data_IF_466349360922
#
_entry.id   IF_466349360922
#
_cell.length_a   1.000
_cell.length_b   1.000
_cell.length_c   1.000
_cell.angle_alpha   90.00
_cell.angle_beta   90.00
_cell.angle_gamma   90.00
#
_symmetry.space_group_name_H-M   'P 1'
#
loop_
_entity.id
_entity.type
_entity.pdbx_description
1 polymer ?
#
# COMPACT_ATOMS: atom_id res chain seq x y z
N UNK A 1 23.08 -72.83 -0.18
CA UNK A 1 22.63 -74.37 -0.89
C UNK A 1 21.61 -74.54 -1.37
N UNK A 2 21.11 -74.81 -2.53
CA UNK A 2 19.87 -75.27 -3.31
C UNK A 2 19.02 -74.02 -3.48
N UNK A 3 18.80 -73.80 -4.44
CA UNK A 3 18.32 -73.91 -5.79
C UNK A 3 16.43 -74.29 -6.32
N UNK A 4 15.75 -73.32 -6.63
CA UNK A 4 14.64 -73.59 -7.42
C UNK A 4 14.22 -75.05 -7.78
N UNK A 5 12.48 -75.07 -7.17
CA UNK A 5 11.33 -75.58 -8.27
C UNK A 5 10.20 -75.09 -8.10
N UNK A 6 9.56 -74.30 -9.36
CA UNK A 6 8.98 -74.25 -10.37
C UNK A 6 7.14 -75.22 -10.01
N UNK A 7 6.36 -74.52 -11.05
CA UNK A 7 5.49 -74.74 -11.43
C UNK A 7 4.27 -74.00 -11.60
N UNK A 8 3.62 -73.18 -12.83
CA UNK A 8 3.00 -73.31 -13.55
C UNK A 8 1.41 -73.25 -13.18
N UNK A 9 0.59 -72.15 -13.65
CA UNK A 9 -0.37 -72.44 -14.75
C UNK A 9 -1.12 -71.11 -15.32
N UNK A 10 -1.49 -71.01 -16.16
CA UNK A 10 -2.47 -71.04 -16.71
C UNK A 10 -2.82 -69.06 -17.33
N UNK A 11 -2.39 -68.37 -18.46
CA UNK A 11 -3.52 -68.21 -19.48
C UNK A 11 -4.86 -67.40 -19.43
N UNK A 12 -5.17 -66.13 -19.89
CA UNK A 12 -5.55 -66.09 -21.55
C UNK A 12 -5.67 -64.68 -21.93
N UNK A 13 -5.37 -64.64 -23.38
CA UNK A 13 -4.73 -63.68 -23.71
C UNK A 13 -5.77 -62.22 -23.82
N UNK A 14 -5.55 -61.22 -24.16
CA UNK A 14 -6.22 -59.83 -23.98
C UNK A 14 -5.85 -58.90 -25.14
N UNK A 15 -4.85 -58.46 -25.57
CA UNK A 15 -4.19 -57.43 -26.36
C UNK A 15 -4.89 -55.88 -26.82
N UNK A 16 -4.40 -55.05 -25.55
CA UNK A 16 -5.05 -53.74 -26.37
C UNK A 16 -4.17 -52.66 -26.15
N UNK A 17 -2.96 -52.07 -26.95
CA UNK A 17 -2.35 -51.12 -27.31
C UNK A 17 -1.41 -50.49 -25.95
N UNK A 18 -0.55 -50.61 -26.18
CA UNK A 18 0.30 -49.57 -25.82
C UNK A 18 0.38 -48.26 -26.25
N UNK A 19 -0.36 -47.10 -25.04
CA UNK A 19 0.29 -45.59 -25.24
C UNK A 19 1.01 -44.66 -23.92
N UNK A 20 2.23 -44.20 -24.67
CA UNK A 20 2.91 -43.65 -23.62
C UNK A 20 2.56 -43.47 -21.96
N UNK A 21 2.82 -43.27 -21.09
CA UNK A 21 2.57 -42.79 -20.15
C UNK A 21 3.29 -41.59 -20.12
N UNK A 22 2.79 -40.18 -20.29
CA UNK A 22 3.64 -39.06 -19.92
C UNK A 22 3.17 -38.74 -18.68
N UNK A 23 3.99 -38.45 -17.45
CA UNK A 23 2.90 -38.04 -16.02
C UNK A 23 3.04 -36.70 -16.43
N UNK A 24 1.72 -36.28 -16.98
CA UNK A 24 1.32 -34.80 -16.74
C UNK A 24 1.22 -34.33 -15.19
N UNK A 25 2.07 -33.37 -14.46
CA UNK A 25 1.16 -33.10 -13.27
C UNK A 25 -0.17 -31.88 -13.37
N UNK A 26 -0.53 -32.38 -12.98
CA UNK A 26 -1.74 -31.43 -12.75
C UNK A 26 -1.25 -30.06 -12.96
N UNK A 27 -1.71 -29.04 -13.90
CA UNK A 27 -1.99 -27.83 -14.07
C UNK A 27 -3.08 -27.45 -12.95
N UNK A 28 -2.67 -26.60 -11.88
CA UNK A 28 -3.73 -26.71 -10.68
C UNK A 28 -3.82 -24.74 -11.42
N UNK A 29 -5.23 -25.11 -12.51
CA UNK A 29 -5.83 -24.09 -12.73
C UNK A 29 -6.67 -23.20 -11.86
N UNK A 30 -6.20 -21.95 -11.61
CA UNK A 30 -6.38 -21.33 -9.99
C UNK A 30 -7.98 -21.24 -10.22
N UNK A 31 -8.82 -21.76 -8.96
CA UNK A 31 -10.34 -21.75 -8.79
C UNK A 31 -10.56 -19.95 -8.67
N UNK A 32 -11.05 -20.15 -9.98
CA UNK A 32 -12.02 -18.76 -9.80
C UNK A 32 -12.91 -18.69 -8.91
N UNK A 33 -13.24 -17.71 -7.67
CA UNK A 33 -14.00 -17.96 -6.77
C UNK A 33 -15.00 -16.70 -7.42
N UNK A 34 -15.99 -17.69 -7.99
CA UNK A 34 -17.40 -16.98 -8.23
C UNK A 34 -17.96 -16.96 -7.21
N UNK A 35 -18.17 -15.56 -6.73
CA UNK A 35 -19.71 -15.66 -5.70
C UNK A 35 -18.55 -14.11 -4.58
N UNK A 36 -18.74 -13.18 -4.58
CA UNK A 36 -18.95 -12.56 -4.23
C UNK A 36 -19.24 -11.15 -5.15
N UNK A 37 -20.30 -10.68 -4.82
CA UNK A 37 -20.68 -9.10 -5.56
C UNK A 37 -20.20 -8.11 -4.48
N UNK A 38 -18.81 -8.22 -4.41
CA UNK A 38 -17.73 -7.13 -3.95
C UNK A 38 -17.28 -6.19 -4.95
N UNK A 39 -17.94 -4.66 -4.79
CA UNK A 39 -17.58 -3.84 -5.87
C UNK A 39 -16.11 -3.54 -5.99
N UNK A 40 -15.58 -3.63 -7.66
CA UNK A 40 -13.87 -3.60 -7.50
C UNK A 40 -13.68 -2.55 -6.90
N UNK A 41 -12.37 -2.69 -6.51
CA UNK A 41 -11.19 -1.60 -5.88
C UNK A 41 -11.16 -0.62 -7.57
N UNK A 42 -12.00 1.21 -7.18
CA UNK A 42 -11.25 1.77 -8.01
C UNK A 42 -10.40 3.09 -7.91
N UNK A 43 -9.69 3.70 -8.22
CA UNK A 43 -8.91 5.18 -8.30
C UNK A 43 -9.95 6.13 -7.43
N UNK A 44 -9.32 6.33 -6.25
CA UNK A 44 -10.00 7.69 -5.24
C UNK A 44 -8.95 8.51 -5.24
N UNK A 45 -8.45 9.49 -6.64
CA UNK A 45 -7.97 10.49 -6.98
C UNK A 45 -7.76 11.51 -6.17
N UNK A 46 -9.03 11.69 -5.20
CA UNK A 46 -8.84 12.92 -4.29
C UNK A 46 -9.14 12.91 -3.20
N UNK A 47 -8.64 11.31 -3.02
CA UNK A 47 -8.17 10.83 -1.34
C UNK A 47 -6.88 10.71 -1.22
N UNK A 48 -6.32 10.77 0.01
CA UNK A 48 -4.86 10.59 0.50
C UNK A 48 -3.94 11.09 0.07
N UNK A 49 -4.00 12.49 -0.23
CA UNK A 49 -3.42 13.15 -0.63
C UNK A 49 -2.82 14.20 0.54
N UNK A 50 -1.65 15.04 0.49
CA UNK A 50 -0.65 15.26 1.54
C UNK A 50 -0.07 16.59 0.96
N UNK A 51 -0.20 17.64 1.46
CA UNK A 51 0.77 19.00 1.47
C UNK A 51 2.00 18.66 2.66
N UNK A 52 3.09 19.07 2.06
CA UNK A 52 4.47 20.19 3.65
C UNK A 52 4.18 20.88 3.11
N UNK A 53 4.00 22.05 3.78
CA UNK A 53 4.42 23.78 3.84
C UNK A 53 4.76 23.95 5.32
N UNK A 54 5.24 25.37 4.65
CA UNK A 54 5.05 26.44 5.76
C UNK A 54 4.35 27.26 6.20
N UNK A 55 4.41 27.28 7.74
CA UNK A 55 3.56 28.63 8.21
C UNK A 55 4.27 29.09 9.45
N UNK A 56 4.26 30.28 9.05
CA UNK A 56 5.02 30.85 10.55
C UNK A 56 6.51 30.59 10.90
N UNK A 57 7.24 30.01 9.56
CA UNK A 57 8.68 29.47 10.25
C UNK A 57 8.72 27.94 10.31
N UNK A 58 7.68 27.29 10.77
CA UNK A 58 7.45 25.76 11.25
C UNK A 58 6.90 25.24 9.60
N UNK A 59 7.52 23.68 9.60
CA UNK A 59 7.07 22.89 9.07
C UNK A 59 5.70 21.97 9.19
N UNK A 60 4.79 21.77 8.66
CA UNK A 60 3.56 21.16 8.96
C UNK A 60 2.96 20.11 7.60
N UNK A 61 2.21 19.21 8.44
CA UNK A 61 2.01 18.43 7.33
C UNK A 61 0.41 18.31 7.37
N UNK A 62 -0.58 18.56 6.54
CA UNK A 62 -1.92 18.41 6.06
C UNK A 62 -2.49 17.39 5.14
N UNK A 63 -4.02 16.94 5.28
CA UNK A 63 -4.62 16.24 4.22
C UNK A 63 -4.44 17.85 3.20
N UNK A 64 -4.44 17.37 1.74
CA UNK A 64 -4.40 18.27 0.56
C UNK A 64 -6.17 18.48 0.55
N UNK A 65 -6.05 19.42 0.02
CA UNK A 65 -7.80 19.91 -0.70
C UNK A 65 -8.08 18.75 -1.93
N UNK A 66 -9.08 18.92 -2.61
CA UNK A 66 -9.56 18.08 -3.67
C UNK A 66 -8.94 18.90 -4.84
N UNK A 67 -8.47 20.24 -5.01
CA UNK A 67 -7.96 21.34 -5.86
C UNK A 67 -6.74 20.83 -6.02
N UNK A 68 -6.23 20.64 -4.63
CA UNK A 68 -4.66 19.88 -4.45
C UNK A 68 -4.56 18.30 -4.85
N UNK A 69 -5.23 18.34 -4.83
CA UNK A 69 -4.89 16.43 -4.73
C UNK A 69 -5.25 16.24 -6.23
N UNK A 70 -6.08 16.67 -7.11
CA UNK A 70 -6.22 17.02 -8.77
C UNK A 70 -5.00 17.42 -9.42
N UNK A 71 -4.45 18.60 -8.79
CA UNK A 71 -2.73 19.51 -9.55
C UNK A 71 -1.92 18.41 -9.23
N UNK A 72 -1.85 17.58 -8.00
CA UNK A 72 -0.89 16.22 -7.80
C UNK A 72 -0.45 15.54 -8.63
N UNK A 73 -2.17 15.23 -8.68
CA UNK A 73 -2.30 13.94 -9.77
C UNK A 73 -2.20 14.61 -11.57
N UNK A 74 -2.53 15.40 -11.51
CA UNK A 74 -1.61 15.89 -13.04
C UNK A 74 -0.53 16.14 -13.46
N UNK A 75 0.48 14.86 -13.72
CA UNK A 75 1.67 15.26 -13.98
C UNK A 75 2.04 15.31 -15.24
N UNK A 76 3.25 16.12 -15.50
CA UNK A 76 3.76 15.50 -16.96
C UNK A 76 3.94 14.32 -17.99
N UNK A 77 3.39 13.50 -18.16
CA UNK A 77 3.06 12.31 -18.49
C UNK A 77 4.52 11.89 -19.52
N UNK A 78 4.94 13.19 -20.35
CA UNK A 78 6.28 12.97 -20.63
C UNK A 78 7.25 12.69 -20.10
N UNK A 79 7.72 13.31 -19.00
CA UNK A 79 8.41 12.40 -17.78
C UNK A 79 9.51 11.30 -17.47
N UNK A 80 10.56 10.60 -18.31
CA UNK A 80 10.69 9.74 -17.99
C UNK A 80 10.91 9.46 -16.88
N UNK A 81 10.33 8.16 -16.06
CA UNK A 81 10.55 7.89 -14.66
C UNK A 81 11.69 6.72 -14.87
N UNK A 82 12.76 6.67 -14.11
CA UNK A 82 13.78 5.54 -14.18
C UNK A 82 13.77 4.68 -12.54
N UNK A 83 13.64 3.39 -12.49
CA UNK A 83 13.85 2.89 -11.70
C UNK A 83 15.47 2.84 -10.71
N UNK A 84 16.01 3.52 -9.83
CA UNK A 84 17.14 3.58 -9.27
C UNK A 84 17.62 3.13 -7.41
N UNK A 85 16.46 2.22 -7.56
CA UNK A 85 16.56 1.41 -5.80
C UNK A 85 18.01 0.13 -6.31
N UNK A 86 19.04 -0.09 -5.52
CA UNK A 86 20.43 -0.90 -5.34
C UNK A 86 18.94 -2.29 -6.03
N UNK A 87 19.45 -2.85 -7.14
CA UNK A 87 18.94 -4.13 -7.87
C UNK A 87 18.80 -5.61 -6.79
N UNK A 88 19.95 -5.20 -5.28
CA UNK A 88 19.84 -6.82 -4.68
C UNK A 88 18.87 -6.79 -3.81
N UNK A 89 17.59 -7.68 -4.67
CA UNK A 89 16.55 -8.34 -3.70
C UNK A 89 17.89 -9.53 -3.87
N UNK A 90 17.99 -9.39 -2.51
CA UNK A 90 18.58 -10.80 -1.92
C UNK A 90 17.11 -12.00 -2.02
N UNK A 91 17.91 -12.81 -1.94
CA UNK A 91 17.26 -14.54 -1.90
C UNK A 91 16.67 -14.46 -0.65
N UNK A 92 17.13 -13.50 0.89
CA UNK A 92 16.60 -13.33 1.75
C UNK A 92 15.54 -12.60 2.01
N UNK A 93 15.24 -11.63 1.16
CA UNK A 93 13.96 -10.98 1.24
C UNK A 93 12.25 -11.80 0.81
N UNK A 94 12.47 -12.93 0.88
CA UNK A 94 11.48 -13.60 0.57
C UNK A 94 10.17 -13.92 1.86
N UNK A 95 10.30 -12.62 2.42
CA UNK A 95 9.10 -12.44 3.20
C UNK A 95 8.38 -11.30 3.48
N UNK A 96 9.11 -10.23 2.66
CA UNK A 96 9.77 -8.73 2.85
C UNK A 96 8.68 -7.62 2.08
N UNK A 97 7.75 -6.64 3.22
CA UNK A 97 8.12 -5.41 2.08
C UNK A 97 9.34 -5.03 0.95
N UNK A 98 9.21 -4.50 -0.05
CA UNK A 98 9.88 -4.11 -1.05
C UNK A 98 9.67 -3.04 -1.46
N UNK A 99 10.29 -2.02 -1.44
CA UNK A 99 9.72 -0.62 -2.04
C UNK A 99 11.06 -0.50 -3.37
N UNK A 100 10.34 -0.27 -4.85
CA UNK A 100 10.84 0.09 -5.61
C UNK A 100 10.73 1.69 -6.07
N UNK A 101 12.07 2.79 -5.75
CA UNK A 101 11.89 4.48 -6.28
C UNK A 101 11.85 4.31 -7.62
N UNK A 102 11.22 5.10 -8.41
CA UNK A 102 11.24 5.54 -9.36
C UNK A 102 11.51 7.13 -9.69
N UNK A 103 12.33 7.52 -10.25
CA UNK A 103 13.05 8.96 -10.12
C UNK A 103 12.89 9.70 -11.62
N UNK A 104 12.18 11.14 -10.91
CA UNK A 104 12.59 11.77 -12.66
C UNK A 104 14.25 12.38 -12.90
N UNK A 105 14.21 12.86 -13.79
CA UNK A 105 15.84 13.43 -14.75
C UNK A 105 16.34 14.28 -13.55
N UNK A 106 15.41 14.72 -13.30
CA UNK A 106 15.70 15.99 -12.35
C UNK A 106 16.30 15.84 -11.10
N UNK A 107 15.90 14.78 -10.17
CA UNK A 107 16.47 13.74 -9.02
C UNK A 107 17.97 13.49 -9.21
N UNK A 108 17.97 13.45 -10.81
CA UNK A 108 19.99 12.96 -10.70
C UNK A 108 20.81 14.28 -10.26
N UNK A 109 20.30 15.50 -10.46
CA UNK A 109 20.73 16.60 -9.95
C UNK A 109 21.11 16.65 -8.42
N UNK A 110 20.51 15.89 -7.85
CA UNK A 110 20.71 16.64 -6.67
C UNK A 110 20.82 14.48 -5.71
N UNK A 111 22.19 14.37 -5.53
CA UNK A 111 22.42 12.91 -4.95
C UNK A 111 21.89 12.99 -3.71
N UNK A 112 22.08 13.64 -3.18
CA UNK A 112 21.65 13.46 -1.51
C UNK A 112 20.27 13.33 -1.16
N UNK A 113 19.62 13.60 -2.19
CA UNK A 113 18.01 13.36 -1.86
C UNK A 113 17.62 12.55 -2.25
N UNK A 114 18.07 11.79 -3.79
CA UNK A 114 18.64 10.57 -4.06
C UNK A 114 19.03 9.56 -2.94
N UNK A 115 19.41 9.61 -2.22
CA UNK A 115 19.99 8.92 -0.95
C UNK A 115 19.36 9.14 0.13
N UNK A 116 19.01 10.07 0.48
CA UNK A 116 17.92 10.36 1.66
C UNK A 116 16.54 9.37 1.29
N UNK A 117 15.97 9.47 0.30
CA UNK A 117 14.35 8.89 -0.61
C UNK A 117 15.33 7.16 -0.31
N UNK A 118 16.50 6.68 -0.52
CA UNK A 118 16.94 5.06 -0.17
C UNK A 118 16.96 4.84 1.23
N UNK A 119 17.52 5.72 1.72
CA UNK A 119 17.34 5.36 3.63
C UNK A 119 16.20 5.92 4.15
N UNK A 120 14.43 6.44 3.90
CA UNK A 120 13.81 6.41 3.88
C UNK A 120 12.93 5.59 3.74
N UNK A 121 13.05 4.74 2.37
CA UNK A 121 12.83 3.33 1.70
C UNK A 121 13.37 2.02 2.53
N UNK A 122 14.46 1.92 2.97
CA UNK A 122 15.09 1.11 4.10
C UNK A 122 14.43 1.27 4.82
N UNK A 123 14.37 2.09 5.77
CA UNK A 123 14.03 2.06 7.46
C UNK A 123 12.32 1.50 7.20
N UNK A 124 11.28 1.79 6.25
CA UNK A 124 10.31 1.05 6.07
C UNK A 124 10.28 -0.74 5.85
N UNK A 125 11.16 -0.80 4.67
CA UNK A 125 11.74 -2.36 4.91
C UNK A 125 12.03 -2.98 5.92
N UNK A 126 13.06 -2.35 6.72
CA UNK A 126 12.98 -3.08 8.17
C UNK A 126 12.56 -2.83 8.99
N UNK A 127 11.34 -2.78 8.78
CA UNK A 127 10.43 -2.58 10.02
C UNK A 127 9.20 -3.20 9.64
N UNK A 128 8.61 -3.74 8.47
CA UNK A 128 7.25 -4.33 7.99
C UNK A 128 7.69 -5.75 7.70
N UNK A 129 7.20 -6.52 8.08
CA UNK A 129 7.12 -7.70 8.36
C UNK A 129 5.74 -8.18 7.31
N UNK A 130 5.67 -8.70 6.41
CA UNK A 130 4.62 -9.36 5.43
C UNK A 130 4.62 -11.10 5.18
N UNK A 131 3.41 -11.07 5.53
CA UNK A 131 2.76 -13.02 5.53
C UNK A 131 3.76 -13.48 4.30
N UNK A 132 3.75 -12.46 3.02
CA UNK A 132 4.16 -12.86 1.70
C UNK A 132 5.04 -11.76 1.15
N UNK A 133 5.67 -12.00 0.53
CA UNK A 133 6.60 -10.77 -0.23
C UNK A 133 5.44 -9.93 -0.89
N UNK A 134 6.23 -8.33 -0.85
CA UNK A 134 4.96 -7.44 -1.51
C UNK A 134 6.14 -6.59 -2.16
N UNK A 135 5.69 -5.99 -3.20
CA UNK A 135 6.39 -4.95 -3.84
C UNK A 135 5.93 -3.24 -4.33
N UNK A 136 6.32 -2.58 -3.75
CA UNK A 136 5.87 -1.66 -3.79
C UNK A 136 6.24 -0.52 -5.20
N UNK A 137 5.71 0.55 -6.12
CA UNK A 137 6.14 1.33 -6.84
C UNK A 137 6.31 2.52 -6.24
N UNK A 138 7.01 3.33 -5.39
CA UNK A 138 6.61 4.71 -5.65
C UNK A 138 8.20 5.49 -6.30
N UNK A 139 6.85 6.95 -7.27
CA UNK A 139 7.88 7.89 -8.07
C UNK A 139 8.02 9.10 -6.92
N UNK A 140 9.37 9.16 -7.13
CA UNK A 140 10.05 10.53 -6.26
C UNK A 140 10.31 11.64 -7.11
N UNK A 141 10.51 12.64 -6.48
CA UNK A 141 10.96 14.19 -7.31
C UNK A 141 11.75 14.95 -6.19
N UNK A 142 12.71 15.93 -6.33
CA UNK A 142 12.98 16.54 -5.79
C UNK A 142 13.82 17.47 -6.78
N UNK A 143 13.33 18.90 -6.56
CA UNK A 143 13.73 19.83 -7.31
C UNK A 143 12.57 21.06 -7.46
N UNK A 144 12.71 22.08 -8.39
CA UNK A 144 11.90 23.24 -8.38
C UNK A 144 10.52 23.16 -8.67
N UNK A 145 10.19 21.90 -9.32
CA UNK A 145 8.96 21.58 -9.86
C UNK A 145 8.92 20.00 -9.22
N UNK A 146 7.46 19.59 -9.23
CA UNK A 146 7.35 18.43 -8.69
C UNK A 146 6.47 17.67 -10.22
N UNK A 147 7.48 16.68 -10.62
CA UNK A 147 6.71 15.80 -11.81
C UNK A 147 6.66 17.16 -13.19
N UNK A 148 7.36 18.42 -13.42
CA UNK A 148 7.42 18.85 -14.02
C UNK A 148 6.19 19.83 -13.52
N UNK A 149 5.44 19.91 -12.90
CA UNK A 149 4.52 21.16 -12.26
C UNK A 149 5.22 21.82 -11.47
N UNK A 150 4.73 23.54 -11.06
CA UNK A 150 5.63 24.10 -10.07
C UNK A 150 4.66 24.17 -8.66
N UNK A 151 5.45 24.10 -7.84
CA UNK A 151 5.14 24.35 -6.29
C UNK A 151 4.14 24.69 -6.09
N UNK A 152 3.12 25.07 -5.48
CA UNK A 152 2.38 26.35 -4.82
C UNK A 152 3.54 26.96 -4.17
N UNK A 153 2.93 28.28 -3.48
CA UNK A 153 3.54 29.01 -2.71
C UNK A 153 3.76 28.37 -1.19
N UNK A 154 4.78 28.65 -0.54
CA UNK A 154 5.21 28.24 1.09
C UNK A 154 5.23 26.61 0.77
N UNK A 155 4.74 25.63 -0.10
CA UNK A 155 4.99 24.06 -0.32
C UNK A 155 6.44 23.63 -0.14
N UNK A 156 6.76 23.10 0.99
CA UNK A 156 8.14 22.21 0.77
C UNK A 156 8.19 21.06 -0.09
N UNK A 157 6.86 20.48 -0.01
CA UNK A 157 6.75 18.99 -0.74
C UNK A 157 5.18 18.49 -0.59
N UNK A 158 5.02 17.56 -1.40
CA UNK A 158 3.60 16.87 -1.21
C UNK A 158 3.81 15.43 -1.45
N UNK A 159 2.60 14.87 -1.26
CA UNK A 159 2.34 13.05 -1.32
C UNK A 159 1.04 13.07 -1.65
N UNK A 160 0.82 11.84 -2.95
CA UNK A 160 -0.26 11.16 -3.51
C UNK A 160 -0.23 9.84 -3.18
N UNK A 161 -1.18 9.59 -2.39
CA UNK A 161 -0.82 7.93 -2.43
C UNK A 161 -2.05 7.64 -3.95
N UNK A 162 -1.39 6.23 -3.99
CA UNK A 162 -2.65 5.46 -4.76
C UNK A 162 -4.04 4.88 -4.27
N UNK A 163 -4.56 5.60 -3.92
CA UNK A 163 -5.94 5.18 -2.57
C UNK A 163 -6.95 4.88 -3.96
N UNK A 164 -7.79 3.66 -3.13
CA UNK A 164 -8.53 2.90 -4.40
C UNK A 164 -9.90 2.78 -3.02
N UNK A 165 -10.47 2.72 -3.57
CA UNK A 165 -12.14 3.19 -2.83
C UNK A 165 -12.63 2.13 -3.26
N UNK A 166 -13.57 1.29 -2.44
CA UNK A 166 -14.63 -0.16 -2.26
C UNK A 166 -15.53 0.67 -1.12
N UNK A 167 -16.89 0.82 -2.49
CA UNK A 167 -17.77 1.86 -1.69
C UNK A 167 -19.09 -0.07 -0.85
N UNK A 168 -18.63 -0.98 -0.65
CA UNK A 168 -18.69 -2.25 -0.32
C UNK A 168 -17.81 -3.08 0.05
N UNK A 169 -16.54 -2.37 0.29
CA UNK A 169 -15.51 -2.84 0.85
C UNK A 169 -15.19 -3.84 2.16
N UNK A 170 -16.26 -3.13 3.39
CA UNK A 170 -15.95 -3.30 4.43
C UNK A 170 -15.93 -5.40 4.73
N UNK A 171 -16.62 -5.90 4.36
CA UNK A 171 -16.69 -7.67 4.43
C UNK A 171 -15.75 -7.86 4.01
N UNK A 172 -15.42 -7.79 2.84
CA UNK A 172 -14.30 -8.34 1.93
C UNK A 172 -12.89 -7.91 2.81
N UNK A 173 -12.92 -6.54 3.35
CA UNK A 173 -11.62 -6.43 3.67
C UNK A 173 -11.20 -6.91 5.16
N UNK A 174 -12.14 -7.18 6.17
CA UNK A 174 -12.50 -7.59 7.41
C UNK A 174 -11.91 -9.20 7.06
N UNK A 175 -12.43 -9.67 6.16
CA UNK A 175 -12.31 -11.19 6.09
C UNK A 175 -10.76 -11.48 5.36
N UNK A 176 -9.98 -10.79 4.90
CA UNK A 176 -8.56 -10.39 4.41
C UNK A 176 -7.86 -10.36 5.49
N UNK A 177 -8.54 -9.43 7.08
CA UNK A 177 -7.47 -8.97 8.08
C UNK A 177 -8.06 -9.90 9.18
N UNK A 178 -8.33 -11.19 9.22
CA UNK A 178 -8.51 -12.33 9.60
C UNK A 178 -7.85 -13.89 9.28
N UNK A 179 -8.12 -13.54 7.51
CA UNK A 179 -7.24 -14.51 6.74
C UNK A 179 -5.69 -13.75 7.03
N UNK A 180 -5.09 -13.11 6.98
CA UNK A 180 -4.08 -12.34 6.86
C UNK A 180 -3.00 -12.24 8.80
N UNK A 181 -4.30 -12.36 9.65
CA UNK A 181 -3.62 -12.58 11.01
C UNK A 181 -2.50 -13.10 11.53
N UNK A 182 -1.33 -12.65 12.01
CA UNK A 182 0.04 -13.20 12.47
C UNK A 182 -0.30 -14.46 13.48
N UNK A 183 -0.98 -14.26 13.86
CA UNK A 183 -1.32 -14.78 15.51
C UNK A 183 -2.29 -14.88 16.02
N UNK A 184 -3.01 -16.05 17.16
CA UNK A 184 -4.19 -16.22 17.57
C UNK A 184 -5.19 -15.12 18.05
N UNK A 185 -4.14 -13.99 18.55
CA UNK A 185 -4.61 -12.89 19.25
C UNK A 185 -5.35 -12.02 18.11
N UNK A 186 -4.63 -11.84 17.19
CA UNK A 186 -5.07 -11.12 16.28
C UNK A 186 -6.28 -11.37 15.55
N UNK A 187 -6.26 -12.99 15.04
CA UNK A 187 -7.08 -13.62 14.33
C UNK A 187 -8.70 -13.02 15.71
N UNK A 188 -8.33 -13.43 17.31
CA UNK A 188 -9.58 -12.87 17.51
C UNK A 188 -9.88 -11.48 17.74
N UNK A 189 -8.94 -10.63 17.66
CA UNK A 189 -9.28 -9.04 17.50
C UNK A 189 -9.92 -8.65 16.01
N UNK A 190 -9.54 -9.05 15.02
CA UNK A 190 -10.10 -9.16 13.76
C UNK A 190 -11.62 -9.78 13.63
N UNK A 191 -11.79 -11.12 14.24
CA UNK A 191 -12.74 -11.70 14.68
C UNK A 191 -14.34 -10.93 15.30
N UNK A 192 -13.78 -9.95 16.42
CA UNK A 192 -14.64 -9.35 16.53
C UNK A 192 -14.98 -8.11 16.13
N UNK A 193 -14.31 -7.71 15.09
CA UNK A 193 -14.97 -6.78 14.33
C UNK A 193 -16.53 -6.90 14.06
N UNK A 194 -17.04 -5.36 13.86
CA UNK A 194 -18.34 -5.65 13.32
C UNK A 194 -18.69 -6.66 12.06
N UNK A 195 -19.88 -7.11 12.00
CA UNK A 195 -19.84 -8.22 11.16
C UNK A 195 -20.40 -7.42 9.44
N UNK A 196 -20.95 -6.44 9.42
CA UNK A 196 -21.76 -5.93 8.68
C UNK A 196 -21.21 -4.23 8.13
N UNK A 197 -21.37 -3.66 9.05
CA UNK A 197 -20.94 -2.11 8.62
C UNK A 197 -19.74 -1.83 9.92
N UNK A 198 -19.37 -0.66 9.94
CA UNK A 198 -18.66 -0.28 10.80
C UNK A 198 -19.62 0.78 11.26
N UNK A 199 -19.64 0.86 12.68
CA UNK A 199 -20.85 1.98 13.32
C UNK A 199 -19.80 3.06 13.14
N UNK A 200 -19.59 4.42 13.26
CA UNK A 200 -18.85 5.69 13.31
C UNK A 200 -19.71 6.82 14.02
N UNK A 201 -19.03 7.68 14.49
CA UNK A 201 -20.04 8.85 15.22
C UNK A 201 -20.43 9.96 13.75
N UNK A 202 -20.40 9.41 12.77
CA UNK A 202 -21.59 10.03 11.90
C UNK A 202 -22.17 9.65 11.24
N UNK A 203 -22.17 8.49 11.41
CA UNK A 203 -23.27 6.72 10.80
C UNK A 203 -22.55 5.82 10.46
N UNK A 204 -23.09 4.85 10.07
CA UNK A 204 -22.71 3.61 9.94
C UNK A 204 -22.29 3.35 8.47
N UNK A 205 -20.68 2.77 7.85
CA UNK A 205 -20.30 2.32 6.41
C UNK A 205 -20.09 1.28 6.71
N UNK A 206 -20.19 0.59 4.96
CA UNK A 206 -19.16 -0.26 4.16
C UNK A 206 -18.19 0.12 3.53
N UNK A 207 -17.91 1.36 3.21
CA UNK A 207 -16.98 1.73 1.97
C UNK A 207 -15.82 2.46 2.70
N UNK A 208 -14.52 1.86 2.15
CA UNK A 208 -13.63 1.80 2.65
C UNK A 208 -12.67 3.14 1.32
N UNK A 209 -11.96 3.64 1.90
CA UNK A 209 -10.92 4.34 0.80
C UNK A 209 -9.46 3.34 1.46
N UNK A 210 -8.66 3.50 0.68
CA UNK A 210 -7.27 2.50 0.91
C UNK A 210 -6.18 2.36 0.32
N UNK A 211 -4.98 2.62 0.45
CA UNK A 211 -3.68 3.18 0.08
C UNK A 211 -3.83 1.39 -0.83
N UNK A 212 -3.24 1.19 -2.32
CA UNK A 212 -2.84 -0.31 -2.78
C UNK A 212 -2.20 -0.87 -2.23
N UNK A 213 -1.08 -0.23 -1.34
CA UNK A 213 0.20 -0.85 -0.57
C UNK A 213 -0.59 -1.65 0.75
N UNK A 214 -1.19 -1.60 1.21
CA UNK A 214 -2.21 -1.81 2.21
C UNK A 214 -2.95 -3.47 1.58
N UNK A 215 -3.41 -2.91 0.05
CA UNK A 215 -4.23 -4.17 -0.38
C UNK A 215 -3.74 -4.85 -0.99
N UNK A 216 -2.18 -4.63 -1.09
CA UNK A 216 -1.22 -5.74 -1.93
C UNK A 216 -0.73 -6.51 -0.61
N UNK A 217 -0.70 -5.74 0.52
CA UNK A 217 -0.41 -7.10 2.05
C UNK A 217 -1.50 -7.33 2.18
N UNK A 218 -3.02 -7.27 2.12
CA UNK A 218 -3.73 -8.00 2.41
C UNK A 218 -4.29 -9.52 1.45
N UNK A 219 -3.34 -9.13 0.28
CA UNK A 219 -3.52 -9.81 -1.25
C UNK A 219 -4.99 -9.61 -1.71
N UNK A 220 -5.75 -8.29 -1.60
CA UNK A 220 -6.95 -8.32 -2.31
C UNK A 220 -6.45 -7.40 -3.50
N UNK A 221 -5.14 -7.41 -4.23
CA UNK A 221 -4.97 -6.77 -5.28
C UNK A 221 -3.35 -7.85 -5.42
N UNK A 222 -2.62 -7.63 -6.60
CA UNK A 222 -1.53 -8.26 -6.96
C UNK A 222 -0.19 -7.97 -6.27
N UNK A 223 0.40 -8.53 -5.52
CA UNK A 223 1.65 -8.81 -4.41
C UNK A 223 2.72 -7.37 -5.48
N UNK A 224 3.14 -7.61 -6.69
CA UNK A 224 3.76 -6.77 -7.07
C UNK A 224 3.36 -5.86 -8.03
N UNK A 225 3.25 -4.48 -7.61
CA UNK A 225 3.11 -3.56 -8.35
C UNK A 225 3.33 -3.22 -9.78
N UNK A 226 2.46 -2.67 -10.53
CA UNK A 226 3.20 -2.99 -12.09
C UNK A 226 2.09 -1.08 -12.71
N UNK A 227 3.00 -0.51 -12.27
CA UNK A 227 2.30 0.63 -12.53
C UNK A 227 1.82 1.35 -14.05
N UNK A 228 2.30 0.64 -15.06
CA UNK A 228 1.87 0.66 -16.59
C UNK A 228 0.30 -0.24 -16.94
N UNK A 229 0.31 -1.76 -15.87
CA UNK A 229 -0.33 -2.61 -16.28
C UNK A 229 -1.46 -2.14 -15.70
N UNK A 230 -1.74 -1.54 -14.62
CA UNK A 230 -2.70 -1.30 -13.47
C UNK A 230 -3.28 0.41 -13.63
N UNK A 231 -2.38 1.25 -14.43
CA UNK A 231 -2.92 2.46 -14.33
C UNK A 231 -4.06 2.63 -14.91
N UNK A 232 -5.10 1.89 -15.88
CA UNK A 232 -6.34 2.34 -16.14
C UNK A 232 -7.37 2.07 -14.44
N UNK A 233 -7.18 1.48 -14.29
CA UNK A 233 -7.91 0.51 -13.27
C UNK A 233 -7.56 1.48 -12.03
N UNK A 234 -6.04 1.86 -11.42
CA UNK A 234 -5.91 2.25 -10.24
C UNK A 234 -5.38 3.83 -10.20
N UNK A 235 -5.21 4.19 -11.49
CA UNK A 235 -4.78 5.56 -11.93
C UNK A 235 -3.20 5.68 -11.49
N UNK A 236 -2.21 7.09 -11.40
CA UNK A 236 -1.24 7.19 -11.16
C UNK A 236 -0.44 6.18 -10.23
N UNK A 237 0.50 5.46 -9.97
CA UNK A 237 1.83 5.07 -8.67
C UNK A 237 2.08 6.29 -7.83
N UNK A 238 1.54 5.76 -6.20
CA UNK A 238 1.76 6.60 -4.94
C UNK A 238 3.03 7.61 -5.75
N UNK A 239 3.12 8.77 -4.89
CA UNK A 239 4.00 9.40 -5.44
C UNK A 239 4.80 11.26 -4.50
N UNK A 240 5.97 10.95 -4.35
CA UNK A 240 6.40 11.84 -2.94
C UNK A 240 7.33 12.66 -4.19
N UNK A 241 7.20 14.12 -3.56
CA UNK A 241 8.01 15.10 -4.37
C UNK A 241 8.46 16.27 -3.28
N UNK A 242 9.43 16.83 -3.24
CA UNK A 242 10.33 18.37 -2.23
C UNK A 242 11.05 19.03 -3.79
N UNK A 243 10.23 20.24 -2.61
CA UNK A 243 10.90 21.63 -3.39
C UNK A 243 12.20 22.30 -3.06
N UNK A 244 12.85 22.20 -3.94
CA UNK A 244 14.32 22.60 -3.58
C UNK A 244 15.01 24.25 -3.22
N UNK A 245 13.54 24.71 -3.75
CA UNK A 245 13.70 26.07 -3.16
C UNK A 245 13.71 26.57 -1.43
N UNK A 246 13.69 25.26 -0.94
CA UNK A 246 13.67 25.08 0.46
C UNK A 246 14.88 24.47 0.99
N UNK A 247 15.43 24.54 2.02
CA UNK A 247 16.30 23.83 2.95
C UNK A 247 15.86 22.71 3.64
N UNK A 248 16.96 21.87 2.91
CA UNK A 248 16.98 20.36 3.74
C UNK A 248 18.06 20.07 4.31
N UNK A 249 17.94 19.20 5.03
CA UNK A 249 18.99 18.74 5.88
C UNK A 249 19.31 17.13 5.19
N UNK A 250 20.54 16.80 5.13
CA UNK A 250 20.58 15.29 4.73
C UNK A 250 21.46 14.58 5.05
N UNK A 251 21.98 14.91 6.32
CA UNK A 251 22.91 14.42 7.01
C UNK A 251 22.05 14.57 8.83
N UNK A 252 21.29 13.55 8.93
CA UNK A 252 20.72 13.52 10.82
C UNK A 252 22.01 13.26 11.44
N UNK A 253 23.11 12.72 11.09
CA UNK A 253 23.95 12.36 12.23
C UNK A 253 24.74 13.50 12.85
N UNK A 254 24.85 14.39 12.69
CA UNK A 254 25.28 15.94 13.50
C UNK A 254 24.31 16.73 13.71
N UNK A 255 23.22 16.52 13.34
CA UNK A 255 22.03 17.33 14.28
C UNK A 255 21.37 17.69 13.09
N UNK A 256 20.30 18.66 12.97
CA UNK A 256 19.34 19.47 11.99
C UNK A 256 19.44 21.04 12.49
N UNK A 257 20.43 21.90 11.83
CA UNK A 257 20.34 23.26 11.57
C UNK A 257 18.93 23.53 11.83
N UNK A 258 18.72 24.78 12.13
CA UNK A 258 17.47 25.64 12.87
C UNK A 258 16.84 25.76 11.56
N UNK A 259 17.42 25.93 10.81
CA UNK A 259 16.53 26.65 9.43
C UNK A 259 16.82 25.68 8.43
N UNK A 260 16.47 24.61 8.66
CA UNK A 260 16.48 23.53 8.19
C UNK A 260 15.23 22.44 8.06
N UNK A 261 14.72 21.69 7.03
CA UNK A 261 14.09 20.38 7.52
C UNK A 261 15.12 18.69 7.54
N UNK A 262 14.87 18.36 8.74
CA UNK A 262 15.44 16.81 8.03
C UNK A 262 14.76 16.09 7.06
N UNK A 263 15.46 15.72 6.30
CA UNK A 263 14.67 14.89 4.55
C UNK A 263 14.85 13.74 5.08
N UNK A 264 15.37 12.78 5.61
CA UNK A 264 15.23 11.75 6.27
C UNK A 264 14.13 11.47 7.29
N UNK A 265 14.02 12.16 7.90
CA UNK A 265 12.38 12.27 9.03
C UNK A 265 11.62 12.32 7.98
N UNK A 266 11.73 13.58 6.84
CA UNK A 266 10.36 13.77 6.06
C UNK A 266 9.88 13.04 5.36
N UNK A 267 11.05 12.25 4.40
CA UNK A 267 10.78 11.03 3.42
C UNK A 267 10.48 10.02 3.86
N UNK A 268 10.92 9.43 5.33
CA UNK A 268 9.83 8.47 6.10
C UNK A 268 8.81 8.76 6.18
N UNK A 269 7.93 10.00 7.00
CA UNK A 269 7.05 10.62 7.22
C UNK A 269 6.37 10.17 5.90
N UNK A 270 6.61 10.83 4.55
CA UNK A 270 5.56 10.40 3.35
C UNK A 270 5.51 9.25 2.89
N UNK A 271 6.39 8.79 3.21
CA UNK A 271 6.15 7.29 2.73
C UNK A 271 5.26 6.62 3.86
N UNK A 272 5.13 6.76 4.98
CA UNK A 272 4.18 6.71 5.72
C UNK A 272 2.90 6.69 5.31
N UNK A 273 2.52 7.83 4.67
CA UNK A 273 1.49 7.98 4.07
C UNK A 273 0.91 7.06 2.91
N UNK A 274 1.80 6.96 2.28
CA UNK A 274 1.37 5.95 1.24
C UNK A 274 1.26 4.36 1.32
N UNK A 275 1.77 3.68 2.96
CA UNK A 275 1.70 2.56 3.72
C UNK A 275 0.29 2.42 4.12
N UNK A 276 -0.31 3.16 4.77
CA UNK A 276 -1.79 3.57 4.83
C UNK A 276 -1.25 3.77 6.42
N UNK A 277 -0.13 4.72 6.98
CA UNK A 277 -0.86 5.62 7.93
C UNK A 277 -1.68 7.23 7.65
N UNK A 278 -3.09 6.77 7.22
CA UNK A 278 -3.81 7.66 6.81
C UNK A 278 -4.88 7.47 7.47
N UNK A 279 -5.74 8.18 7.78
CA UNK A 279 -6.84 8.18 8.57
C UNK A 279 -8.47 9.28 7.87
N UNK A 280 -9.35 8.53 7.79
CA UNK A 280 -10.65 9.57 7.40
C UNK A 280 -11.10 10.37 7.87
N UNK A 281 -10.45 10.92 9.05
CA UNK A 281 -10.97 11.64 10.14
C UNK A 281 -11.31 12.96 9.85
N UNK A 282 -11.85 13.51 10.04
CA UNK A 282 -12.06 14.90 9.28
C UNK A 282 -12.44 15.20 7.64
N UNK A 283 -12.67 14.12 7.37
CA UNK A 283 -12.48 14.12 5.78
C UNK A 283 -14.15 14.76 5.73
N UNK A 284 -15.30 14.24 5.96
CA UNK A 284 -15.92 15.25 6.31
C UNK A 284 -16.15 16.64 6.72
N UNK A 285 -14.89 17.23 7.45
CA UNK A 285 -15.35 18.55 7.61
C UNK A 285 -14.85 19.42 6.21
N UNK A 286 -13.68 18.40 5.85
CA UNK A 286 -12.85 19.17 4.43
C UNK A 286 -14.33 18.75 2.82
N UNK A 287 -14.73 17.96 3.11
CA UNK A 287 -16.10 17.76 2.15
C UNK A 287 -17.34 17.24 3.07
N UNK A 288 -18.21 17.75 3.42
CA UNK A 288 -19.59 17.43 3.92
C UNK A 288 -20.12 16.59 2.99
N UNK A 289 -20.46 16.76 1.54
CA UNK A 289 -21.10 16.17 0.51
C UNK A 289 -20.43 14.33 0.53
N UNK A 290 -19.03 14.03 1.26
CA UNK A 290 -18.77 12.18 1.31
C UNK A 290 -19.67 11.88 2.18
N UNK A 291 -19.80 10.95 1.82
CA UNK A 291 -19.89 9.79 2.68
C UNK A 291 -19.43 9.23 3.50
N UNK A 292 -19.65 8.51 4.85
CA UNK A 292 -18.96 8.32 5.41
C UNK A 292 -18.15 7.40 5.15
N UNK A 293 -16.46 7.09 5.54
CA UNK A 293 -15.95 5.82 4.84
C UNK A 293 -14.85 5.57 5.90
N UNK A 294 -14.22 5.10 5.90
CA UNK A 294 -12.94 4.44 6.57
C UNK A 294 -11.69 3.84 5.84
N UNK A 295 -10.78 4.37 6.74
CA UNK A 295 -9.36 3.98 6.34
C UNK A 295 -9.03 2.15 7.86
N UNK A 296 -8.23 1.59 6.82
CA UNK A 296 -7.80 0.34 7.56
C UNK A 296 -7.35 0.83 9.13
N UNK A 297 -6.72 1.86 9.45
CA UNK A 297 -6.39 2.36 11.04
C UNK A 297 -7.84 2.60 11.64
N UNK A 298 -8.87 3.58 10.72
CA UNK A 298 -10.02 3.78 11.41
C UNK A 298 -10.60 2.76 12.06
N UNK A 299 -10.83 1.31 12.10
CA UNK A 299 -11.17 0.25 12.50
C UNK A 299 -10.70 -0.05 14.16
N UNK A 300 -9.46 0.88 14.07
CA UNK A 300 -8.82 0.82 15.40
C UNK A 300 -9.21 1.57 16.16
N UNK A 301 -9.59 2.54 15.76
CA UNK A 301 -10.21 3.90 16.59
C UNK A 301 -11.14 4.07 17.70
N UNK A 302 -10.73 4.10 18.73
CA UNK A 302 -12.13 4.30 19.73
C UNK A 302 -11.66 5.89 20.94
N UNK A 303 -12.74 6.54 21.26
CA UNK A 303 -13.07 6.79 22.55
C UNK A 303 -12.61 6.05 23.60
N UNK A 304 -11.71 6.61 24.70
CA UNK A 304 -11.49 5.91 25.74
C UNK A 304 -12.64 5.08 26.81
N UNK A 305 -12.05 3.99 26.97
CA UNK A 305 -13.16 3.10 27.79
C UNK A 305 -13.64 1.95 27.24
N UNK A 306 -13.16 1.63 26.43
CA UNK A 306 -13.29 0.68 25.10
C UNK A 306 -13.08 -0.86 25.75
N UNK A 307 -14.34 -1.77 25.97
CA UNK A 307 -13.68 -3.17 26.61
C UNK A 307 -13.63 -4.05 25.15
N UNK A 308 -13.45 -5.60 25.20
CA UNK A 308 -13.60 -6.41 24.46
C UNK A 308 -14.79 -6.79 23.97
N UNK A 309 -16.11 -6.48 25.04
CA UNK A 309 -17.29 -6.82 25.10
C UNK A 309 -18.13 -5.38 24.30
N UNK A 310 -17.31 -4.47 24.15
CA UNK A 310 -17.91 -3.19 23.64
C UNK A 310 -17.42 -2.79 22.14
N UNK A 311 -16.32 -3.75 22.36
CA UNK A 311 -15.64 -3.64 20.78
C UNK A 311 -16.01 -3.40 19.21
N UNK A 312 -17.15 -4.26 19.52
CA UNK A 312 -17.81 -4.75 18.39
C UNK A 312 -19.08 -3.40 17.44
N UNK A 313 -19.54 -3.01 18.60
CA UNK A 313 -20.31 -2.14 18.92
C UNK A 313 -20.18 -0.71 19.17
N UNK A 314 -19.11 0.13 19.55
CA UNK A 314 -18.40 0.59 19.81
C UNK A 314 -18.04 2.02 18.39
N UNK A 315 -18.93 3.41 18.45
CA UNK A 315 -18.12 3.89 17.26
C UNK A 315 -17.19 4.25 17.10
N UNK A 316 -16.53 3.91 16.07
CA UNK A 316 -14.79 4.93 15.58
C UNK A 316 -15.47 6.63 15.15
N UNK A 317 -14.39 7.17 16.14
CA UNK A 317 -14.28 8.90 15.96
C UNK A 317 -13.93 9.14 14.62
N UNK A 318 -15.01 9.49 13.54
CA UNK A 318 -14.39 10.00 12.23
C UNK A 318 -14.50 11.59 12.49
N UNK A 319 -15.25 12.12 13.53
CA UNK A 319 -15.59 13.96 13.76
C UNK A 319 -14.70 14.43 15.03
#
# INVERSE_FOLDING_TARGET
>A
MARRTNMLSRILSGLVLSALATAGFPVFHGVSNAGSTDAEWTAAVEDDAFVYYEENGEALCRPATADEARAMAARDESLPLRVFTSESLSTEDQGNLNIMLRGTPQLDSFPQAREGFLRAAETWKSRIQTSAPVTLVIDVDFGPTRFGQSFPQSVLGSTNSQSLRNTNGYVGLRNALIQKASNGSETALYSSLPQASVPTDIGETVEFIVPSALLRALGMINAVADPSGEQAQFGSPPSIGFNSNFAFDFDPSDGIDADKTDFDAVAVHEIGHLLGFTSRVGARELNPSLNPSVSVIDLMRFRPGVTMATFTTAQRPLS
#
